data_IF_726310834918
#
_entry.id   IF_726310834918
#
_cell.length_a   1.000
_cell.length_b   1.000
_cell.length_c   1.000
_cell.angle_alpha   90.00
_cell.angle_beta   90.00
_cell.angle_gamma   90.00
#
_symmetry.space_group_name_H-M   'P 1'
#
loop_
_entity.id
_entity.type
_entity.pdbx_description
1 polymer ?
#
# COMPACT_ATOMS: atom_id res chain seq x y z
N UNK A 1 -5.72 27.82 1.09
CA UNK A 1 -4.64 26.83 1.75
C UNK A 1 -4.34 25.70 1.61
N UNK A 2 -5.65 24.77 1.60
CA UNK A 2 -5.33 22.76 1.57
C UNK A 2 -4.57 22.89 -0.13
N UNK A 3 -4.39 23.88 -0.64
CA UNK A 3 -3.45 23.85 -2.24
C UNK A 3 -1.86 23.67 -1.46
N UNK A 4 -1.49 23.97 -0.73
CA UNK A 4 -0.21 24.33 -0.04
C UNK A 4 0.18 22.98 0.91
N UNK A 5 -0.62 22.07 1.45
CA UNK A 5 -0.11 21.13 2.19
C UNK A 5 -0.11 20.42 0.88
N UNK A 6 -0.73 19.99 -0.10
CA UNK A 6 -0.04 19.57 -1.19
C UNK A 6 1.20 19.74 -1.90
N UNK A 7 1.44 20.63 -1.87
CA UNK A 7 3.65 21.40 -2.20
C UNK A 7 3.81 20.62 -1.18
N UNK A 8 3.87 20.73 0.21
CA UNK A 8 4.47 19.98 1.29
C UNK A 8 4.94 18.47 1.40
N UNK A 9 4.14 17.79 0.36
CA UNK A 9 4.36 16.16 0.08
C UNK A 9 5.44 16.22 -1.21
N UNK A 10 4.99 17.29 -1.78
CA UNK A 10 6.68 17.10 -3.08
C UNK A 10 7.70 17.81 -2.81
N UNK A 11 8.00 18.23 -1.45
CA UNK A 11 9.30 18.63 -0.97
C UNK A 11 10.68 18.01 -0.38
N UNK A 12 9.76 16.65 -0.66
CA UNK A 12 11.41 15.06 0.04
C UNK A 12 11.68 14.69 -1.79
N UNK A 13 13.09 14.60 -1.70
CA UNK A 13 13.38 13.86 -3.02
C UNK A 13 13.15 12.53 -3.05
N UNK A 14 13.37 11.90 -1.39
CA UNK A 14 12.06 10.56 -1.51
C UNK A 14 11.29 10.48 -2.07
N UNK A 15 10.04 11.25 -1.67
CA UNK A 15 8.76 11.45 -2.41
C UNK A 15 8.75 11.17 -4.14
N UNK A 16 9.60 12.06 -4.49
CA UNK A 16 9.86 12.24 -6.13
C UNK A 16 9.89 10.67 -6.95
N UNK A 17 11.19 10.54 -6.41
CA UNK A 17 10.94 8.49 -6.57
C UNK A 17 10.35 7.31 -5.88
N UNK A 18 9.58 8.20 -5.03
CA UNK A 18 8.18 7.50 -4.31
C UNK A 18 7.42 7.26 -5.93
N UNK A 19 7.08 8.79 -5.97
CA UNK A 19 6.04 9.04 -6.87
C UNK A 19 6.20 8.42 -8.52
N UNK A 20 7.41 8.65 -9.01
CA UNK A 20 7.77 8.15 -10.56
C UNK A 20 6.73 6.43 -10.52
N UNK A 21 7.95 5.66 -8.86
CA UNK A 21 7.08 4.24 -9.22
C UNK A 21 5.75 4.21 -8.78
N UNK A 22 5.05 5.16 -7.98
CA UNK A 22 3.80 5.15 -7.53
C UNK A 22 3.20 5.48 -8.96
N UNK A 23 3.69 6.25 -10.29
CA UNK A 23 2.82 6.67 -11.45
C UNK A 23 2.59 5.47 -12.36
N UNK A 24 3.56 4.41 -12.26
CA UNK A 24 3.82 2.99 -13.11
C UNK A 24 2.18 2.16 -12.34
N UNK A 25 2.48 1.97 -10.39
CA UNK A 25 2.05 0.99 -9.78
C UNK A 25 0.57 2.45 -9.63
N UNK A 26 0.38 3.29 -10.22
CA UNK A 26 -1.11 3.72 -9.45
C UNK A 26 -2.38 3.49 -9.45
N UNK A 27 -2.67 2.76 -10.70
CA UNK A 27 -3.53 1.85 -11.02
C UNK A 27 -3.77 1.05 -9.90
N UNK A 28 -3.26 0.56 -10.12
CA UNK A 28 -2.77 -0.55 -8.59
C UNK A 28 -3.16 -0.42 -7.21
N UNK A 29 -3.03 0.58 -6.81
CA UNK A 29 -2.59 1.60 -5.88
C UNK A 29 -3.42 2.14 -5.34
N UNK A 30 -4.64 2.81 -6.41
CA UNK A 30 -5.72 3.37 -6.50
C UNK A 30 -6.80 2.14 -5.91
N UNK A 31 -7.01 0.83 -5.96
CA UNK A 31 -7.89 -0.06 -5.44
C UNK A 31 -7.45 -0.94 -3.48
N UNK A 32 -5.81 -0.53 -3.88
CA UNK A 32 -5.37 -0.52 -2.62
C UNK A 32 -5.55 0.43 -1.64
N UNK A 33 -5.22 2.05 -1.90
CA UNK A 33 -5.62 2.93 -1.08
C UNK A 33 -7.16 3.06 -0.59
N UNK A 34 -8.14 2.36 -1.47
CA UNK A 34 -9.63 2.59 -0.85
C UNK A 34 -10.20 1.33 -0.12
N UNK A 35 -9.14 0.38 -0.08
CA UNK A 35 -9.12 -0.86 0.96
C UNK A 35 -8.43 -0.47 2.46
N UNK A 36 -7.24 0.28 2.33
CA UNK A 36 -6.32 1.21 3.81
C UNK A 36 -7.19 1.98 4.19
N UNK A 37 -8.14 2.99 3.36
CA UNK A 37 -8.83 4.00 3.61
C UNK A 37 -9.95 3.79 4.30
N UNK A 38 -10.99 2.50 4.12
CA UNK A 38 -11.75 1.94 4.55
C UNK A 38 -11.24 1.25 6.60
N UNK A 39 -10.36 0.68 6.56
CA UNK A 39 -9.36 -0.10 7.18
C UNK A 39 -9.24 0.99 8.19
N UNK A 40 -8.44 2.05 7.63
CA UNK A 40 -7.80 3.63 8.44
C UNK A 40 -9.48 4.20 9.45
N UNK A 41 -10.01 4.32 8.54
CA UNK A 41 -11.83 5.28 9.16
C UNK A 41 -12.22 4.11 9.99
N UNK A 42 -12.20 3.07 10.37
CA UNK A 42 -12.37 1.75 10.85
C UNK A 42 -12.23 1.95 12.46
N UNK A 43 -10.71 2.05 12.20
CA UNK A 43 -9.91 2.05 13.10
C UNK A 43 -9.73 3.33 13.91
N UNK A 44 -10.02 4.24 12.91
CA UNK A 44 -10.18 5.81 13.90
C UNK A 44 -11.05 5.52 14.41
N UNK A 45 -12.24 4.96 13.81
CA UNK A 45 -13.10 5.60 14.55
C UNK A 45 -13.42 4.49 15.84
N UNK A 46 -12.86 3.47 16.34
CA UNK A 46 -12.60 2.50 17.19
C UNK A 46 -12.00 3.37 18.47
N UNK A 47 -11.23 3.35 17.67
CA UNK A 47 -9.69 4.14 18.69
C UNK A 47 -10.36 5.30 19.66
N UNK A 48 -10.97 6.60 18.88
CA UNK A 48 -11.42 7.23 19.29
C UNK A 48 -12.50 6.98 20.28
N UNK A 49 -13.95 5.59 20.25
CA UNK A 49 -14.91 5.54 20.90
C UNK A 49 -13.83 5.19 22.52
N UNK A 50 -12.29 4.15 22.10
CA UNK A 50 -12.11 2.93 23.11
C UNK A 50 -11.33 4.39 24.34
N UNK A 51 -10.86 5.24 23.57
CA UNK A 51 -9.84 5.97 24.11
C UNK A 51 -10.23 7.48 24.66
N UNK A 52 -11.52 8.31 24.00
CA UNK A 52 -11.67 9.57 23.70
C UNK A 52 -11.97 10.00 25.38
N UNK A 53 -12.07 9.18 26.48
CA UNK A 53 -12.30 9.13 27.74
C UNK A 53 -10.78 9.05 28.40
N UNK A 54 -9.45 8.73 27.99
CA UNK A 54 -8.80 8.09 28.51
C UNK A 54 -7.10 8.98 28.09
N UNK A 55 -7.15 9.22 26.98
CA UNK A 55 -6.30 10.24 26.72
C UNK A 55 -6.53 11.56 25.74
N UNK A 56 -5.39 12.37 26.11
CA UNK A 56 -6.16 13.95 25.73
C UNK A 56 -5.63 13.57 24.25
N UNK A 57 -4.69 12.57 23.37
CA UNK A 57 -4.61 12.44 22.11
C UNK A 57 -5.52 12.13 21.30
N UNK A 58 -6.65 11.40 21.93
CA UNK A 58 -7.92 11.09 21.57
C UNK A 58 -9.35 11.77 21.65
N UNK A 59 -9.19 13.17 21.99
CA UNK A 59 -9.78 14.24 22.30
C UNK A 59 -10.96 14.71 21.38
N UNK A 60 -9.87 14.86 20.01
CA UNK A 60 -11.08 14.74 18.49
C UNK A 60 -10.69 13.53 16.98
N UNK A 61 -11.58 13.45 16.37
CA UNK A 61 -11.51 12.39 15.05
C UNK A 61 -10.06 13.08 14.67
N UNK A 62 -9.82 14.29 14.34
CA UNK A 62 -8.19 15.04 14.08
C UNK A 62 -7.49 14.68 14.65
N UNK A 63 -6.97 14.60 15.85
CA UNK A 63 -5.76 14.30 16.88
C UNK A 63 -6.27 12.99 17.21
N UNK A 64 -6.82 11.99 17.37
CA UNK A 64 -6.98 10.90 16.97
C UNK A 64 -6.57 10.37 15.56
N UNK A 65 -6.98 11.10 14.85
CA UNK A 65 -5.86 10.23 12.98
C UNK A 65 -4.57 10.88 12.90
N UNK A 66 -3.94 11.88 13.57
CA UNK A 66 -3.21 12.19 13.60
C UNK A 66 -2.12 11.24 14.62
N UNK A 67 -2.27 11.03 16.06
CA UNK A 67 -2.13 9.53 16.85
C UNK A 67 -2.14 8.25 15.81
N UNK A 68 -3.25 7.97 15.29
CA UNK A 68 -3.16 6.72 14.23
C UNK A 68 -1.97 7.25 13.49
N UNK A 69 -2.02 8.15 12.48
CA UNK A 69 -0.23 8.27 11.70
C UNK A 69 0.87 7.87 11.97
N UNK A 70 0.96 8.34 13.38
CA UNK A 70 2.06 8.36 14.54
C UNK A 70 2.28 6.97 14.66
N UNK A 71 1.70 5.97 15.28
CA UNK A 71 1.59 5.04 15.29
C UNK A 71 2.00 3.90 14.03
N UNK A 72 1.30 4.68 12.67
CA UNK A 72 1.76 3.89 11.28
C UNK A 72 3.38 4.22 11.13
N UNK A 73 3.53 5.21 11.16
CA UNK A 73 5.27 5.80 11.21
C UNK A 73 6.07 5.31 12.14
N UNK A 74 5.40 4.11 13.49
CA UNK A 74 5.94 3.73 14.57
C UNK A 74 6.78 4.90 15.47
N UNK A 75 6.48 5.76 15.44
CA UNK A 75 6.66 7.38 15.81
C UNK A 75 6.09 6.91 17.34
N UNK A 76 5.19 7.01 17.46
CA UNK A 76 4.30 6.97 18.48
C UNK A 76 4.59 5.81 20.05
N UNK A 77 4.88 6.64 21.03
CA UNK A 77 4.95 5.76 22.83
C UNK A 77 4.42 4.90 22.81
N UNK A 78 4.47 3.98 22.66
CA UNK A 78 3.39 2.60 23.65
C UNK A 78 2.87 3.09 24.98
N UNK A 79 3.73 3.45 25.91
CA UNK A 79 3.89 3.88 27.14
C UNK A 79 2.71 4.38 27.74
N UNK A 80 1.86 5.69 26.56
CA UNK A 80 0.96 6.36 26.56
C UNK A 80 -0.50 5.49 26.44
N UNK A 81 -0.35 4.27 25.65
CA UNK A 81 -1.22 3.67 25.42
C UNK A 81 -2.14 2.35 26.57
N UNK A 82 -0.56 2.15 27.11
CA UNK A 82 -0.29 0.99 28.40
C UNK A 82 -1.00 1.69 29.77
N UNK A 83 -0.47 2.99 29.46
CA UNK A 83 -0.57 3.61 30.78
C UNK A 83 -2.94 4.07 31.20
N UNK A 84 -3.63 3.81 29.61
CA UNK A 84 -4.62 4.13 29.81
C UNK A 84 -5.33 3.01 29.73
N UNK A 85 -4.88 1.82 29.23
CA UNK A 85 -5.63 0.55 29.57
C UNK A 85 -4.50 -0.34 29.26
N UNK A 86 -4.09 -1.45 30.54
CA UNK A 86 -3.38 -2.56 30.55
C UNK A 86 -3.37 -3.57 29.82
N UNK A 87 -4.85 -3.79 29.38
CA UNK A 87 -5.25 -4.81 28.47
C UNK A 87 -5.50 -4.28 27.01
N UNK A 88 -6.42 -3.27 26.91
CA UNK A 88 -7.29 -3.17 25.68
C UNK A 88 -6.10 -2.45 24.56
N UNK A 89 -5.69 -1.55 25.52
CA UNK A 89 -4.13 -0.65 24.62
C UNK A 89 -3.50 -1.92 23.65
N UNK A 90 -2.21 -2.69 24.71
CA UNK A 90 -1.49 -3.50 23.69
C UNK A 90 -2.06 -4.28 22.56
N UNK A 91 -3.72 -4.64 22.88
CA UNK A 91 -4.40 -5.44 21.66
C UNK A 91 -4.63 -4.96 20.81
N UNK A 92 -5.58 -3.72 21.04
CA UNK A 92 -5.70 -2.72 19.71
C UNK A 92 -4.55 -2.58 19.21
N UNK A 93 -3.24 -2.01 19.78
CA UNK A 93 -1.83 -1.43 19.21
C UNK A 93 -1.25 -2.68 18.40
N UNK A 94 -1.30 -3.62 19.03
CA UNK A 94 -0.95 -4.89 18.01
C UNK A 94 -1.75 -5.18 16.81
N UNK A 95 -3.06 -5.26 16.72
CA UNK A 95 -3.85 -5.43 15.95
C UNK A 95 -3.44 -4.30 14.76
N UNK A 96 -3.54 -2.85 14.97
CA UNK A 96 -3.65 -1.96 13.92
C UNK A 96 -2.26 -2.21 13.18
N UNK A 97 -1.23 -2.31 14.14
CA UNK A 97 -0.13 -3.32 13.59
C UNK A 97 0.12 -3.79 12.66
N UNK A 98 -0.30 -4.86 13.06
CA UNK A 98 -0.52 -6.36 12.00
C UNK A 98 -1.35 -6.17 10.56
N UNK A 99 -2.07 -5.45 10.71
CA UNK A 99 -2.76 -4.90 9.65
C UNK A 99 -2.33 -4.10 8.81
N UNK A 100 -1.62 -3.15 9.21
CA UNK A 100 -0.71 -2.13 8.41
C UNK A 100 0.52 -2.82 7.88
N UNK A 101 0.88 -4.24 8.42
CA UNK A 101 1.82 -4.21 7.93
C UNK A 101 1.50 -5.76 6.53
N UNK A 102 0.33 -6.31 6.80
CA UNK A 102 -0.44 -6.69 6.24
C UNK A 102 -1.07 -6.04 4.79
N UNK A 103 -1.27 -4.78 5.24
CA UNK A 103 -1.70 -4.25 3.70
C UNK A 103 -0.31 -3.86 3.27
N UNK A 104 0.97 -3.64 3.57
CA UNK A 104 2.18 -3.39 3.18
C UNK A 104 2.78 -4.94 2.18
N UNK A 105 2.36 -5.69 2.88
CA UNK A 105 2.43 -7.17 2.32
C UNK A 105 1.17 -7.51 0.92
N UNK A 106 0.11 -6.68 1.30
CA UNK A 106 -0.62 -6.93 -0.01
C UNK A 106 0.08 -6.27 -1.49
N UNK A 107 0.55 -4.65 -1.30
CA UNK A 107 1.38 -4.34 -2.29
C UNK A 107 2.45 -4.89 -3.01
N UNK A 108 3.34 -5.43 -2.02
CA UNK A 108 4.46 -6.68 -2.51
C UNK A 108 4.35 -7.61 -2.75
N UNK A 109 3.31 -8.29 -2.66
CA UNK A 109 2.27 -9.24 -3.52
C UNK A 109 1.80 -9.16 -5.09
N UNK A 110 1.38 -7.68 -4.95
CA UNK A 110 0.37 -7.36 -6.09
C UNK A 110 1.67 -6.60 -7.22
N UNK A 111 2.81 -6.22 -6.84
CA UNK A 111 4.31 -5.86 -7.68
C UNK A 111 5.28 -7.23 -7.82
N UNK A 112 4.80 -8.31 -7.53
CA UNK A 112 5.96 -9.97 -7.62
C UNK A 112 4.80 -10.43 -9.02
N UNK A 113 3.71 -10.09 -9.03
CA UNK A 113 2.58 -11.26 -9.36
C UNK A 113 2.64 -10.10 -11.07
N UNK A 114 2.46 -8.94 -11.00
CA UNK A 114 2.89 -8.03 -12.10
C UNK A 114 4.63 -8.24 -13.07
N UNK A 115 5.11 -8.45 -12.22
CA UNK A 115 6.70 -8.54 -12.25
C UNK A 115 6.34 -10.39 -13.18
N UNK A 116 5.85 -11.38 -12.42
CA UNK A 116 6.04 -12.78 -12.99
C UNK A 116 4.59 -12.63 -14.73
N UNK A 117 3.79 -12.07 -14.70
CA UNK A 117 2.85 -11.35 -15.74
C UNK A 117 3.93 -10.69 -16.78
N UNK A 118 4.48 -10.28 -16.77
CA UNK A 118 5.72 -9.77 -17.68
C UNK A 118 6.75 -10.61 -17.85
N UNK A 119 7.12 -11.39 -17.12
CA UNK A 119 8.07 -12.27 -17.58
C UNK A 119 7.53 -13.35 -18.11
N UNK A 120 6.20 -14.13 -17.67
CA UNK A 120 6.17 -14.87 -18.82
C UNK A 120 5.16 -14.21 -20.20
N UNK A 121 4.68 -13.18 -20.25
CA UNK A 121 4.53 -12.63 -21.67
C UNK A 121 5.85 -12.57 -22.23
N UNK A 122 7.63 -12.11 -21.70
CA UNK A 122 8.53 -12.28 -22.55
C UNK A 122 8.76 -13.91 -22.82
N UNK A 123 8.96 -14.60 -21.97
CA UNK A 123 9.19 -16.04 -21.98
C UNK A 123 8.14 -16.39 -23.00
N UNK A 124 7.30 -16.37 -23.43
CA UNK A 124 6.19 -16.75 -24.73
C UNK A 124 6.49 -16.10 -25.35
N UNK A 125 6.42 -14.44 -25.42
CA UNK A 125 6.95 -13.99 -26.93
C UNK A 125 8.33 -13.97 -27.67
N UNK A 126 9.44 -14.58 -26.80
CA UNK A 126 10.83 -15.17 -27.14
C UNK A 126 10.54 -16.34 -27.35
N UNK A 127 9.99 -17.31 -27.09
CA UNK A 127 10.42 -18.18 -27.34
C UNK A 127 9.12 -19.51 -27.91
N UNK A 128 8.07 -18.83 -27.95
CA UNK A 128 6.68 -19.47 -28.36
C UNK A 128 6.42 -18.93 -29.60
N UNK A 129 6.20 -17.85 -29.83
CA UNK A 129 6.30 -17.23 -30.96
C UNK A 129 6.85 -17.70 -32.10
N UNK A 130 8.42 -18.03 -32.38
CA UNK A 130 9.12 -18.14 -33.41
C UNK A 130 8.93 -19.79 -33.46
N UNK A 131 8.39 -20.55 -32.33
CA UNK A 131 8.13 -21.82 -33.07
C UNK A 131 6.71 -22.17 -33.81
N UNK A 132 6.14 -21.29 -33.06
CA UNK A 132 4.53 -20.94 -33.65
C UNK A 132 4.59 -20.83 -34.70
N UNK A 133 5.08 -19.78 -35.27
CA UNK A 133 5.50 -19.30 -36.36
C UNK A 133 6.17 -20.29 -37.42
N UNK A 134 6.63 -21.17 -36.57
CA UNK A 134 7.83 -22.16 -37.98
C UNK A 134 7.21 -22.84 -39.06
N UNK A 135 5.87 -23.55 -38.96
CA UNK A 135 5.19 -23.93 -40.16
C UNK A 135 4.95 -22.85 -40.84
N UNK A 136 4.14 -21.91 -40.51
CA UNK A 136 4.23 -20.44 -41.78
C UNK A 136 5.52 -20.56 -42.62
N UNK A 137 6.61 -20.43 -41.52
CA UNK A 137 7.81 -19.68 -42.48
C UNK A 137 8.54 -20.75 -43.31
N UNK A 138 8.25 -22.10 -42.88
CA UNK A 138 8.23 -22.87 -44.03
C UNK A 138 7.35 -23.60 -45.24
N UNK A 139 5.85 -22.65 -45.17
CA UNK A 139 5.20 -22.78 -46.15
C UNK A 139 5.90 -21.69 -47.02
N UNK A 140 6.34 -20.23 -46.45
CA UNK A 140 6.56 -19.48 -47.73
C UNK A 140 7.74 -19.56 -48.10
N UNK A 141 8.79 -20.16 -47.45
CA UNK A 141 9.85 -20.57 -48.30
C UNK A 141 9.91 -22.04 -49.33
N UNK A 142 9.02 -22.92 -49.09
CA UNK A 142 8.31 -23.35 -50.33
C UNK A 142 7.62 -22.87 -50.83
N UNK A 143 6.92 -21.86 -51.41
CA UNK A 143 6.25 -21.13 -52.53
C UNK A 143 7.16 -20.08 -53.17
N UNK A 144 8.62 -19.77 -52.16
CA UNK A 144 9.28 -18.84 -53.03
C UNK A 144 10.51 -19.68 -53.41
N UNK A 145 10.35 -21.25 -53.43
CA UNK A 145 11.09 -21.80 -54.32
C UNK A 145 10.81 -22.19 -55.71
#
# INVERSE_FOLDING_TARGET
>A
SMIKFVELFRFNQRASLFAETLKSCAKELISFSIMFAIIFISFLSLFYLLFVSKLSSCSSLLTTAQMLFEMTLMKFDASEIIGADAFLGPFCFTLFILLVVFVCLSLKKQTQSEIQEERDCRMRSQYFDPIENFPDRMDQLLEAL
#
